data_IF_265528430843
#
_entry.id   IF_265528430843
#
_cell.length_a   1.000
_cell.length_b   1.000
_cell.length_c   1.000
_cell.angle_alpha   90.00
_cell.angle_beta   90.00
_cell.angle_gamma   90.00
#
_symmetry.space_group_name_H-M   'P 1'
#
loop_
_entity.id
_entity.type
_entity.pdbx_description
1 polymer ?
#
# COMPACT_ATOMS: atom_id res chain seq x y z
N UNK A 1 -0.36 -9.71 9.18
CA UNK A 1 -1.09 -10.14 7.93
C UNK A 1 -1.35 -10.10 6.94
N UNK A 2 -0.53 -10.63 5.79
CA UNK A 2 -0.75 -10.60 4.59
C UNK A 2 -1.25 -11.50 4.05
N UNK A 3 -2.42 -10.52 3.49
CA UNK A 3 -3.33 -10.60 2.41
C UNK A 3 -3.50 -10.98 1.01
N UNK A 4 -2.83 -12.34 1.03
CA UNK A 4 -2.86 -13.08 -0.14
C UNK A 4 -3.92 -13.02 -1.54
N UNK A 5 -4.40 -11.53 -1.78
CA UNK A 5 -5.05 -11.72 -3.12
C UNK A 5 -4.13 -11.02 -4.36
N UNK A 6 -4.94 -11.19 -5.16
CA UNK A 6 -4.37 -10.71 -6.77
C UNK A 6 -4.54 -9.77 -6.84
N UNK A 7 -3.41 -8.74 -6.90
CA UNK A 7 -3.69 -7.36 -7.14
C UNK A 7 -2.90 -6.81 -8.40
N UNK A 8 -3.33 -5.89 -9.49
CA UNK A 8 -2.71 -5.36 -10.38
C UNK A 8 -2.25 -4.06 -10.17
N UNK A 9 -0.61 -3.84 -9.85
CA UNK A 9 0.26 -2.61 -9.92
C UNK A 9 0.17 -1.77 -11.28
N UNK A 10 0.03 -0.19 -11.36
CA UNK A 10 0.80 0.26 -12.24
C UNK A 10 1.17 1.44 -11.66
N UNK A 11 1.54 2.79 -12.06
CA UNK A 11 1.99 4.01 -11.93
C UNK A 11 1.09 4.38 -11.39
N UNK A 12 0.12 4.70 -11.46
CA UNK A 12 -0.89 5.60 -11.24
C UNK A 12 -2.05 5.09 -10.69
N UNK A 13 -2.78 3.49 -10.15
CA UNK A 13 -3.20 3.06 -9.53
C UNK A 13 -2.87 1.74 -9.24
N UNK A 14 -3.87 1.14 -8.19
CA UNK A 14 -3.51 -0.55 -8.01
C UNK A 14 -5.29 -1.07 -8.01
N UNK A 15 -5.44 -1.80 -8.94
CA UNK A 15 -6.41 -2.52 -8.74
C UNK A 15 -6.42 -3.75 -8.18
N UNK A 16 -7.66 -4.12 -7.10
CA UNK A 16 -7.67 -4.71 -6.44
C UNK A 16 -8.56 -6.27 -7.44
N UNK A 17 -8.55 -7.66 -6.64
CA UNK A 17 -8.96 -8.47 -7.53
C UNK A 17 -10.71 -9.04 -7.89
N UNK A 18 -11.32 -8.12 -6.84
CA UNK A 18 -12.81 -7.51 -6.75
C UNK A 18 -13.48 -6.41 -7.68
N UNK A 19 -12.54 -5.99 -8.02
CA UNK A 19 -12.07 -4.50 -9.08
C UNK A 19 -12.70 -2.90 -8.42
N UNK A 20 -12.57 -3.42 -7.13
CA UNK A 20 -11.73 -2.09 -6.40
C UNK A 20 -10.59 -2.01 -7.04
N UNK A 21 -10.05 -0.14 -6.92
CA UNK A 21 -9.16 0.10 -7.19
C UNK A 21 -8.46 1.44 -6.03
N UNK A 22 -7.33 1.65 -5.92
CA UNK A 22 -6.77 3.05 -5.17
C UNK A 22 -6.36 3.65 -6.73
N UNK A 23 -6.85 4.81 -6.73
CA UNK A 23 -5.67 5.70 -7.63
C UNK A 23 -4.43 6.77 -6.75
N UNK A 24 -3.74 6.55 -6.99
CA UNK A 24 -2.65 7.43 -6.69
C UNK A 24 -2.39 9.16 -7.33
N UNK A 25 -2.38 9.68 -6.40
CA UNK A 25 -2.05 11.10 -6.52
C UNK A 25 -0.64 11.97 -6.88
N UNK A 26 -0.14 11.88 -5.45
CA UNK A 26 1.68 12.44 -5.55
C UNK A 26 2.56 11.56 -4.91
N UNK A 27 3.62 11.03 -5.81
CA UNK A 27 4.58 10.76 -5.04
C UNK A 27 5.11 11.63 -4.13
N UNK A 28 5.39 11.09 -2.80
CA UNK A 28 5.47 12.11 -1.42
C UNK A 28 6.74 11.98 -1.20
N UNK A 29 7.51 10.77 -1.06
CA UNK A 29 8.78 10.75 -0.85
C UNK A 29 9.53 9.30 -1.33
N UNK A 30 10.64 9.23 -1.73
CA UNK A 30 11.74 8.27 -2.36
C UNK A 30 12.48 7.29 -1.86
N UNK A 31 12.13 7.52 -0.61
CA UNK A 31 13.07 6.68 0.65
C UNK A 31 11.67 6.31 1.81
N UNK A 32 12.19 5.25 2.05
CA UNK A 32 11.07 4.36 3.23
C UNK A 32 12.31 3.95 4.29
N UNK A 33 11.21 3.07 5.55
CA UNK A 33 12.27 2.44 6.69
C UNK A 33 11.38 1.35 6.92
N UNK A 34 12.05 0.25 6.36
CA UNK A 34 11.44 -0.77 6.54
C UNK A 34 12.26 -1.90 7.74
N UNK A 35 11.91 -3.04 8.24
CA UNK A 35 12.09 -2.93 9.66
C UNK A 35 13.50 -2.23 10.12
N UNK A 36 13.71 -0.96 10.10
CA UNK A 36 14.26 -0.17 10.86
C UNK A 36 15.58 0.12 9.84
N UNK A 37 15.79 -0.16 8.50
CA UNK A 37 16.69 -0.06 7.70
C UNK A 37 16.12 0.90 6.23
N UNK A 38 16.82 1.86 6.18
CA UNK A 38 16.75 2.47 5.07
C UNK A 38 16.25 2.01 3.55
N UNK A 39 15.34 2.12 2.58
CA UNK A 39 15.40 1.68 0.94
C UNK A 39 14.73 2.69 0.57
N UNK A 40 15.44 2.33 -0.65
CA UNK A 40 14.83 2.55 -1.98
C UNK A 40 12.77 2.50 -1.92
N UNK A 41 12.39 3.31 -2.14
CA UNK A 41 10.58 3.01 -2.11
C UNK A 41 10.09 4.28 -2.83
N UNK A 42 8.99 3.94 -3.50
CA UNK A 42 8.34 5.20 -3.98
C UNK A 42 6.86 4.92 -3.25
N UNK A 43 6.10 6.06 -2.10
CA UNK A 43 5.13 6.39 -1.28
C UNK A 43 4.54 7.45 -1.87
N UNK A 44 3.52 7.31 -2.39
CA UNK A 44 1.78 7.71 -3.04
C UNK A 44 0.90 8.45 -2.18
N UNK A 45 0.45 9.06 -2.05
CA UNK A 45 -0.86 9.82 -1.76
C UNK A 45 -1.95 9.29 -2.47
N UNK A 46 -3.15 9.09 -1.89
CA UNK A 46 -4.33 8.27 -2.60
C UNK A 46 -4.88 9.45 -2.33
N UNK A 47 -5.43 9.61 -4.37
CA UNK A 47 -6.42 10.85 -4.23
C UNK A 47 -7.59 10.58 -3.85
N UNK A 48 -8.42 9.53 -3.83
CA UNK A 48 -9.71 9.67 -2.79
C UNK A 48 -9.48 8.66 -2.03
N UNK A 49 -9.29 8.88 -0.70
CA UNK A 49 -9.12 8.06 0.90
C UNK A 49 -10.11 7.46 0.47
N UNK A 50 -10.80 5.83 0.90
CA UNK A 50 -11.56 5.26 0.91
C UNK A 50 -11.26 4.18 1.78
N UNK A 51 -12.29 3.44 2.10
CA UNK A 51 -12.58 2.44 3.39
C UNK A 51 -12.69 1.16 1.93
N UNK A 52 -11.74 0.11 1.80
CA UNK A 52 -11.87 -0.76 0.73
C UNK A 52 -11.67 -2.54 1.52
N UNK A 53 -12.98 -2.82 1.42
CA UNK A 53 -13.82 -4.26 1.47
C UNK A 53 -13.42 -5.19 0.55
N UNK A 54 -11.87 -5.84 0.58
CA UNK A 54 -11.76 -7.33 -0.16
C UNK A 54 -12.41 -8.39 -0.15
N UNK A 55 -12.90 -9.14 -0.80
CA UNK A 55 -13.07 -10.39 -0.73
C UNK A 55 -13.42 -11.10 0.70
N UNK A 56 -14.65 -11.62 0.57
CA UNK A 56 -14.99 -12.28 2.32
C UNK A 56 -15.34 -11.15 3.31
N UNK A 57 -15.78 -9.45 3.10
CA UNK A 57 -15.77 -8.94 4.04
C UNK A 57 -14.50 -8.18 4.95
N UNK A 58 -13.12 -8.95 4.42
CA UNK A 58 -12.33 -8.17 5.78
C UNK A 58 -11.52 -7.30 4.25
N UNK A 59 -11.63 -6.37 5.32
CA UNK A 59 -11.06 -5.03 4.68
C UNK A 59 -9.65 -4.71 5.42
N UNK A 60 -9.08 -3.93 4.01
CA UNK A 60 -7.44 -3.58 3.89
C UNK A 60 -6.82 -2.95 5.16
N UNK A 61 -7.60 -1.71 5.92
CA UNK A 61 -7.58 -1.26 7.08
C UNK A 61 -8.60 -0.86 8.42
N UNK A 62 -9.08 -2.09 8.26
CA UNK A 62 -10.30 -1.99 9.16
C UNK A 62 -11.09 -0.75 8.82
N UNK A 63 -11.61 0.24 9.83
CA UNK A 63 -12.53 1.03 9.05
C UNK A 63 -12.10 2.05 8.74
N UNK A 64 -10.86 2.22 8.21
CA UNK A 64 -9.86 2.84 8.18
C UNK A 64 -9.47 3.57 6.72
N UNK A 65 -9.74 4.71 6.52
CA UNK A 65 -9.48 5.30 5.06
C UNK A 65 -7.87 5.15 4.69
N UNK A 66 -7.92 4.57 3.59
CA UNK A 66 -5.96 4.20 2.86
C UNK A 66 -6.06 5.40 1.94
N UNK A 67 -5.02 6.23 2.73
CA UNK A 67 -4.63 7.57 2.55
C UNK A 67 -3.08 7.45 2.01
N UNK A 68 -2.20 6.15 2.08
CA UNK A 68 -0.55 6.36 1.43
C UNK A 68 -0.69 4.87 1.05
N UNK A 69 0.06 4.95 -0.09
CA UNK A 69 0.22 3.62 -0.72
C UNK A 69 2.39 3.59 -0.67
N UNK A 70 2.50 2.72 0.10
CA UNK A 70 4.49 2.52 -0.15
C UNK A 70 4.35 1.51 -1.13
N UNK A 71 5.28 1.48 -1.72
CA UNK A 71 6.08 0.33 -2.86
C UNK A 71 7.87 0.35 -2.75
N UNK A 72 8.10 -0.94 -2.32
CA UNK A 72 9.85 -1.34 -2.54
C UNK A 72 10.18 -2.66 -3.06
N UNK A 73 11.23 -2.93 -3.46
CA UNK A 73 11.96 -4.29 -3.57
C UNK A 73 11.95 -4.63 -2.46
N UNK A 74 11.15 -6.15 -2.04
CA UNK A 74 11.37 -6.97 -1.18
C UNK A 74 12.30 -8.15 -1.56
N UNK A 75 11.72 -9.68 -0.47
CA UNK A 75 12.84 -10.70 -1.12
C UNK A 75 12.41 -11.47 -2.33
N UNK A 76 13.32 -11.76 -3.13
CA UNK A 76 13.12 -12.99 -4.33
C UNK A 76 12.66 -11.53 -5.58
N UNK A 77 13.05 -10.46 -5.57
CA UNK A 77 12.68 -9.84 -6.99
C UNK A 77 11.05 -9.54 -6.77
N UNK A 78 10.15 -9.59 -5.17
CA UNK A 78 9.07 -9.69 -5.35
C UNK A 78 9.24 -8.05 -4.96
N UNK A 79 7.84 -7.50 -5.58
CA UNK A 79 7.05 -6.10 -5.17
C UNK A 79 6.49 -5.87 -3.64
N UNK A 80 7.00 -5.64 -2.70
CA UNK A 80 6.53 -4.99 -1.42
C UNK A 80 5.21 -3.71 -1.40
N UNK A 81 4.04 -3.52 -1.24
CA UNK A 81 3.14 -2.97 -1.73
C UNK A 81 2.84 -2.68 0.01
N UNK A 82 2.60 -1.76 0.78
CA UNK A 82 1.94 -1.30 1.59
C UNK A 82 0.98 -0.28 2.06
N UNK A 83 0.14 -0.25 2.74
CA UNK A 83 -1.29 0.57 2.64
C UNK A 83 -1.12 1.50 4.34
N UNK A 84 -1.33 2.80 4.19
CA UNK A 84 -1.55 3.27 5.77
C UNK A 84 -2.90 4.51 5.46
N UNK A 85 -3.26 4.29 7.01
CA UNK A 85 -4.33 5.08 7.28
C UNK A 85 -4.47 6.28 7.98
N UNK A 86 -2.77 6.57 7.67
CA UNK A 86 -2.22 7.77 8.63
C UNK A 86 -2.60 9.42 7.99
N UNK A 87 -2.57 9.89 8.61
CA UNK A 87 -2.74 11.47 8.34
C UNK A 87 -1.35 11.79 7.65
N UNK A 88 -0.57 11.71 8.39
CA UNK A 88 0.98 12.52 7.94
C UNK A 88 1.31 11.33 7.18
N UNK A 89 2.47 11.59 6.40
CA UNK A 89 3.28 10.94 5.15
C UNK A 89 3.73 9.69 6.52
N UNK A 90 3.42 8.57 6.18
CA UNK A 90 4.21 7.19 6.81
C UNK A 90 5.46 7.22 6.53
N UNK A 91 6.43 7.46 7.41
CA UNK A 91 8.02 7.09 7.68
C UNK A 91 8.64 6.00 7.54
N UNK A 92 7.98 4.46 8.10
CA UNK A 92 7.90 3.34 8.06
C UNK A 92 7.00 2.80 7.77
N UNK A 93 7.69 1.14 7.96
CA UNK A 93 6.52 -0.32 7.91
C UNK A 93 5.76 -0.46 9.38
N UNK A 94 6.06 0.36 10.09
CA UNK A 94 5.53 0.12 11.62
C UNK A 94 3.78 0.81 11.50
N UNK A 95 3.63 1.75 10.46
CA UNK A 95 2.85 2.16 10.68
C UNK A 95 1.96 1.22 9.58
N UNK A 96 2.14 0.24 8.91
CA UNK A 96 1.41 -0.12 7.81
C UNK A 96 -0.08 -1.05 8.44
N UNK A 97 -0.94 -0.26 7.86
CA UNK A 97 -2.41 -0.91 8.14
C UNK A 97 -2.69 -2.25 7.38
N UNK A 98 -1.66 -2.55 6.08
CA UNK A 98 -2.08 -4.00 5.10
C UNK A 98 -0.72 -3.72 4.44
N UNK A 99 -0.20 -5.28 3.47
CA UNK A 99 0.54 -5.33 3.03
C UNK A 99 -0.13 -6.39 1.73
N UNK A 100 0.83 -6.29 0.63
CA UNK A 100 0.83 -7.54 -0.27
C UNK A 100 1.93 -7.26 -0.88
N UNK A 101 2.13 -8.63 -1.44
CA UNK A 101 3.56 -8.85 -1.99
C UNK A 101 3.00 -9.59 -3.54
N UNK A 102 3.76 -8.63 -4.49
CA UNK A 102 3.54 -8.54 -6.22
C UNK A 102 4.67 -9.38 -6.92
N UNK A 103 4.51 -10.23 -7.32
CA UNK A 103 5.25 -11.07 -8.37
C UNK A 103 5.36 -10.53 -9.70
#
# INVERSE_FOLDING_TARGET
MSITGDVSLDDSEIVFSDGQSLVFDELVQDVFVVDGEKVAASVYSVSEPQVLELLNGNTLCGDGFVTYVATWAGMDDLTIVAMFDTQDVPGSDEEMCASFTYE
#
